data_IF_070064654165
#
_entry.id   IF_070064654165
#
_cell.length_a   1.000
_cell.length_b   1.000
_cell.length_c   1.000
_cell.angle_alpha   90.00
_cell.angle_beta   90.00
_cell.angle_gamma   90.00
#
_symmetry.space_group_name_H-M   'P 1'
#
loop_
_entity.id
_entity.type
_entity.pdbx_description
1 polymer ?
#
# COMPACT_ATOMS: atom_id res chain seq x y z
N UNK A 1 -28.26 -88.56 -1.32
CA UNK A 1 -27.61 -86.74 -1.24
C UNK A 1 -27.18 -86.70 -2.38
N UNK A 2 -28.23 -85.85 -3.15
CA UNK A 2 -28.72 -85.94 -5.00
C UNK A 2 -28.52 -84.14 -5.37
N UNK A 3 -27.36 -84.51 -6.16
CA UNK A 3 -27.15 -82.91 -6.89
C UNK A 3 -28.32 -82.62 -7.08
N UNK A 4 -28.92 -81.36 -7.77
CA UNK A 4 -29.70 -80.24 -8.65
C UNK A 4 -29.23 -79.25 -9.28
N UNK A 5 -28.76 -79.24 -10.49
CA UNK A 5 -28.19 -77.81 -11.05
C UNK A 5 -29.84 -77.39 -11.72
N UNK A 6 -30.51 -76.42 -11.23
CA UNK A 6 -31.25 -75.58 -11.67
C UNK A 6 -30.90 -74.86 -13.22
N UNK A 7 -31.31 -75.17 -14.46
CA UNK A 7 -31.50 -74.09 -15.59
C UNK A 7 -33.36 -74.35 -15.75
N UNK A 8 -33.00 -72.67 -15.78
CA UNK A 8 -34.72 -71.61 -15.58
C UNK A 8 -34.33 -71.63 -17.06
N UNK A 9 -35.10 -72.64 -17.91
CA UNK A 9 -35.58 -72.24 -19.06
C UNK A 9 -36.83 -70.91 -19.03
N UNK A 10 -36.68 -70.08 -20.85
CA UNK A 10 -37.80 -68.96 -20.63
C UNK A 10 -39.31 -69.98 -20.83
N UNK A 11 -40.42 -69.47 -19.83
CA UNK A 11 -41.50 -69.47 -19.54
C UNK A 11 -42.25 -68.86 -20.65
N UNK A 12 -42.97 -69.24 -21.85
CA UNK A 12 -43.66 -68.38 -22.79
C UNK A 12 -45.28 -68.72 -22.39
N UNK A 13 -45.84 -67.41 -22.36
CA UNK A 13 -47.32 -67.70 -21.76
C UNK A 13 -47.84 -67.06 -22.63
N UNK A 14 -48.42 -67.73 -23.92
CA UNK A 14 -50.06 -67.43 -24.73
C UNK A 14 -51.02 -67.21 -23.49
N UNK A 15 -52.43 -66.40 -24.09
CA UNK A 15 -53.15 -66.68 -25.77
C UNK A 15 -53.78 -65.09 -25.33
N UNK A 16 -54.91 -65.17 -26.27
CA UNK A 16 -56.08 -65.46 -27.07
C UNK A 16 -56.16 -64.43 -28.14
N UNK A 17 -56.73 -65.65 -29.51
CA UNK A 17 -57.43 -64.93 -30.96
C UNK A 17 -58.64 -63.99 -30.70
N UNK A 18 -58.65 -63.36 -31.61
CA UNK A 18 -60.45 -62.73 -31.87
C UNK A 18 -59.77 -62.89 -33.43
N UNK A 19 -60.74 -63.00 -34.15
CA UNK A 19 -60.56 -62.66 -35.66
C UNK A 19 -61.90 -61.68 -35.79
N UNK A 20 -61.74 -60.72 -36.33
CA UNK A 20 -62.31 -59.44 -36.99
C UNK A 20 -61.51 -58.71 -38.75
N UNK A 21 -62.24 -58.87 -39.65
CA UNK A 21 -62.15 -58.81 -41.27
C UNK A 21 -62.84 -57.07 -40.37
N UNK A 22 -61.62 -56.34 -41.37
CA UNK A 22 -62.25 -54.91 -41.43
C UNK A 22 -60.62 -54.05 -41.85
N UNK A 23 -60.59 -53.47 -43.00
CA UNK A 23 -60.13 -52.66 -43.63
C UNK A 23 -60.13 -51.44 -43.28
N UNK A 24 -59.38 -50.29 -42.51
CA UNK A 24 -59.01 -49.29 -42.79
C UNK A 24 -57.98 -48.79 -41.59
N UNK A 25 -56.67 -47.89 -42.13
CA UNK A 25 -55.63 -47.13 -42.09
C UNK A 25 -55.71 -46.97 -40.13
N UNK A 26 -54.78 -47.91 -39.62
CA UNK A 26 -54.18 -46.94 -38.33
C UNK A 26 -52.76 -47.10 -38.82
N UNK A 27 -52.16 -45.41 -39.20
CA UNK A 27 -50.98 -45.01 -38.94
C UNK A 27 -49.97 -45.22 -37.52
N UNK A 28 -49.18 -46.51 -37.92
CA UNK A 28 -48.33 -47.14 -37.10
C UNK A 28 -47.36 -45.98 -36.86
N UNK A 29 -47.24 -45.41 -35.51
CA UNK A 29 -46.81 -44.39 -34.85
C UNK A 29 -45.25 -44.65 -34.64
N UNK A 30 -44.78 -45.01 -35.95
CA UNK A 30 -43.02 -45.67 -35.36
C UNK A 30 -42.68 -44.26 -34.51
N UNK A 31 -42.10 -45.13 -33.41
CA UNK A 31 -41.84 -44.78 -31.52
C UNK A 31 -40.52 -43.78 -32.40
N UNK A 32 -40.42 -42.48 -32.08
CA UNK A 32 -40.43 -41.44 -32.66
C UNK A 32 -38.40 -41.57 -32.76
N UNK A 33 -37.75 -41.71 -33.47
CA UNK A 33 -36.01 -41.84 -33.19
C UNK A 33 -35.51 -40.66 -32.54
N UNK A 34 -35.58 -40.66 -30.86
CA UNK A 34 -35.08 -39.89 -30.19
C UNK A 34 -33.48 -39.22 -30.52
N UNK A 35 -33.61 -38.03 -30.40
CA UNK A 35 -32.31 -37.52 -30.60
C UNK A 35 -31.10 -37.87 -29.43
N UNK A 36 -30.18 -38.88 -29.98
CA UNK A 36 -29.21 -39.38 -28.67
C UNK A 36 -27.89 -38.78 -29.63
N UNK A 37 -26.86 -38.91 -28.49
CA UNK A 37 -25.80 -38.27 -28.80
C UNK A 37 -24.83 -39.27 -27.71
N UNK A 38 -23.51 -39.71 -28.25
CA UNK A 38 -21.89 -40.51 -27.65
C UNK A 38 -21.73 -39.64 -26.85
N UNK A 39 -21.28 -40.16 -25.46
CA UNK A 39 -19.81 -39.51 -24.43
C UNK A 39 -19.30 -38.51 -25.40
N UNK A 40 -19.66 -37.37 -25.04
CA UNK A 40 -18.36 -36.09 -25.37
C UNK A 40 -16.86 -36.49 -24.66
N UNK A 41 -15.75 -36.54 -25.00
CA UNK A 41 -14.53 -36.82 -23.92
C UNK A 41 -13.41 -35.18 -24.53
N UNK A 42 -13.04 -35.02 -23.35
CA UNK A 42 -12.20 -33.45 -23.63
C UNK A 42 -11.40 -33.33 -25.19
N UNK A 43 -10.80 -34.41 -25.25
CA UNK A 43 -10.18 -34.45 -26.58
C UNK A 43 -10.99 -34.93 -28.20
N UNK A 44 -12.25 -35.28 -27.83
CA UNK A 44 -12.44 -35.21 -28.71
C UNK A 44 -12.74 -34.22 -29.51
N UNK A 45 -12.84 -34.70 -31.02
CA UNK A 45 -12.81 -33.48 -32.25
C UNK A 45 -13.87 -33.72 -33.55
N UNK A 46 -15.12 -34.70 -32.89
CA UNK A 46 -15.99 -34.95 -33.48
C UNK A 46 -17.39 -35.03 -32.21
N UNK A 47 -18.01 -35.23 -32.79
CA UNK A 47 -20.08 -35.46 -32.16
C UNK A 47 -20.50 -36.64 -33.01
N UNK A 48 -20.84 -37.70 -32.47
CA UNK A 48 -21.47 -38.55 -33.24
C UNK A 48 -23.02 -39.65 -32.43
N UNK A 49 -23.89 -39.33 -33.35
CA UNK A 49 -25.06 -39.51 -32.66
C UNK A 49 -26.16 -39.86 -33.45
N UNK A 50 -27.18 -39.96 -32.83
CA UNK A 50 -28.66 -40.53 -34.04
C UNK A 50 -29.39 -39.73 -33.88
N UNK A 51 -30.52 -39.18 -34.96
CA UNK A 51 -31.82 -38.51 -35.17
C UNK A 51 -32.90 -39.12 -36.42
N UNK A 52 -33.56 -38.61 -36.39
CA UNK A 52 -34.25 -38.93 -37.86
C UNK A 52 -33.41 -38.63 -38.78
N UNK A 53 -33.63 -39.57 -39.83
CA UNK A 53 -33.06 -39.88 -41.34
C UNK A 53 -33.21 -37.87 -41.46
N UNK A 54 -32.27 -38.02 -42.66
CA UNK A 54 -31.96 -36.48 -43.78
C UNK A 54 -32.07 -34.91 -42.78
N UNK A 55 -32.45 -35.18 -41.29
CA UNK A 55 -32.83 -34.47 -40.18
C UNK A 55 -30.49 -33.82 -40.37
N UNK A 56 -31.02 -31.81 -40.25
CA UNK A 56 -29.89 -31.37 -39.49
C UNK A 56 -29.55 -31.32 -38.19
N UNK A 57 -28.36 -31.85 -37.65
CA UNK A 57 -28.12 -31.53 -36.31
C UNK A 57 -27.19 -30.19 -36.85
N UNK A 58 -27.57 -29.29 -35.71
CA UNK A 58 -26.90 -28.18 -34.94
C UNK A 58 -26.21 -28.43 -33.52
N UNK A 59 -25.36 -27.80 -33.56
CA UNK A 59 -24.55 -28.34 -31.96
C UNK A 59 -23.68 -26.80 -31.71
N UNK A 60 -24.29 -26.06 -30.99
CA UNK A 60 -23.85 -24.86 -30.26
C UNK A 60 -22.98 -24.81 -29.11
N UNK A 61 -21.79 -24.40 -29.38
CA UNK A 61 -20.57 -24.43 -28.40
C UNK A 61 -20.48 -22.80 -28.39
N UNK A 62 -20.59 -22.68 -26.86
CA UNK A 62 -20.27 -20.99 -26.94
C UNK A 62 -21.28 -20.14 -27.96
N UNK A 63 -20.36 -19.26 -28.56
CA UNK A 63 -21.21 -18.56 -29.42
C UNK A 63 -21.10 -19.37 -30.76
N UNK A 64 -20.44 -20.05 -31.19
CA UNK A 64 -20.22 -21.14 -32.50
C UNK A 64 -21.35 -21.83 -32.83
N UNK A 65 -21.48 -22.25 -33.72
CA UNK A 65 -22.35 -23.25 -34.03
C UNK A 65 -21.99 -24.13 -35.47
N UNK A 66 -22.09 -25.37 -34.79
CA UNK A 66 -21.55 -26.94 -36.32
C UNK A 66 -22.73 -26.96 -36.56
N UNK A 67 -22.86 -27.70 -37.79
CA UNK A 67 -23.75 -28.47 -38.42
C UNK A 67 -23.69 -29.94 -38.76
N UNK A 68 -24.20 -30.94 -38.93
CA UNK A 68 -24.46 -31.64 -39.96
C UNK A 68 -25.39 -32.30 -40.30
N UNK A 69 -25.57 -32.98 -41.54
CA UNK A 69 -26.65 -33.80 -42.01
C UNK A 69 -26.60 -35.17 -41.77
N UNK A 70 -27.81 -35.88 -41.15
CA UNK A 70 -28.10 -36.93 -40.74
C UNK A 70 -28.17 -38.01 -41.81
N UNK A 71 -27.35 -39.59 -42.42
CA UNK A 71 -27.39 -40.22 -43.04
C UNK A 71 -29.19 -40.35 -43.25
N UNK A 72 -28.85 -41.82 -44.18
CA UNK A 72 -30.53 -42.29 -44.58
C UNK A 72 -30.64 -42.94 -43.23
N UNK A 73 -29.66 -43.82 -42.70
CA UNK A 73 -30.10 -44.83 -41.46
C UNK A 73 -30.08 -43.59 -40.08
N UNK A 74 -29.72 -42.16 -40.45
CA UNK A 74 -30.17 -41.54 -39.34
C UNK A 74 -28.60 -40.82 -38.14
N UNK A 75 -27.86 -41.86 -38.44
CA UNK A 75 -26.65 -41.15 -37.89
C UNK A 75 -25.63 -40.46 -38.45
N UNK A 76 -25.26 -38.88 -37.48
CA UNK A 76 -24.63 -38.31 -38.22
C UNK A 76 -23.20 -38.16 -37.30
N UNK A 77 -22.33 -37.22 -37.43
CA UNK A 77 -20.97 -36.86 -37.02
C UNK A 77 -20.64 -34.93 -37.49
N UNK A 78 -20.84 -34.31 -36.22
CA UNK A 78 -20.32 -33.06 -36.56
C UNK A 78 -18.79 -32.80 -36.12
N UNK A 79 -18.02 -32.36 -36.90
CA UNK A 79 -16.46 -32.06 -36.45
C UNK A 79 -16.55 -30.74 -35.65
N UNK A 80 -15.82 -30.62 -34.35
CA UNK A 80 -15.96 -29.81 -33.71
C UNK A 80 -13.96 -29.91 -32.99
N UNK A 81 -14.22 -28.50 -32.42
CA UNK A 81 -12.92 -28.35 -31.52
C UNK A 81 -13.40 -28.81 -30.36
N UNK A 82 -11.67 -29.56 -30.25
CA UNK A 82 -11.19 -29.84 -28.87
C UNK A 82 -11.59 -28.60 -27.61
N UNK A 83 -12.59 -29.24 -26.35
CA UNK A 83 -13.08 -28.66 -25.87
C UNK A 83 -13.07 -28.72 -24.39
N UNK A 84 -12.61 -27.67 -22.99
CA UNK A 84 -12.20 -28.30 -21.72
C UNK A 84 -13.63 -29.35 -21.18
N UNK A 85 -13.28 -30.41 -20.36
CA UNK A 85 -14.52 -31.05 -19.59
C UNK A 85 -15.51 -29.92 -18.74
N UNK A 86 -16.65 -30.32 -18.79
CA UNK A 86 -17.81 -29.69 -18.04
C UNK A 86 -18.30 -28.43 -18.73
N UNK A 87 -17.91 -28.16 -20.17
CA UNK A 87 -18.36 -27.16 -20.88
C UNK A 87 -20.03 -28.00 -21.62
N UNK A 88 -20.76 -27.69 -22.02
CA UNK A 88 -22.30 -27.68 -22.14
C UNK A 88 -22.06 -27.68 -23.48
N UNK A 89 -22.69 -28.70 -24.08
CA UNK A 89 -23.09 -28.43 -25.72
C UNK A 89 -24.79 -28.36 -25.84
N UNK A 90 -25.70 -27.71 -27.06
CA UNK A 90 -26.40 -27.15 -27.20
C UNK A 90 -27.29 -28.25 -28.83
N UNK A 91 -27.46 -29.41 -28.42
CA UNK A 91 -27.89 -30.35 -30.20
C UNK A 91 -29.20 -30.25 -30.29
N UNK A 92 -29.35 -29.03 -31.06
CA UNK A 92 -30.98 -29.07 -31.92
C UNK A 92 -30.78 -29.80 -32.83
N UNK A 93 -31.94 -30.92 -33.29
CA UNK A 93 -31.78 -31.74 -34.67
C UNK A 93 -33.24 -30.97 -35.20
N UNK A 94 -33.18 -30.42 -36.69
CA UNK A 94 -34.17 -29.76 -37.61
C UNK A 94 -34.94 -30.91 -38.58
N UNK A 95 -35.46 -30.62 -39.15
CA UNK A 95 -36.12 -31.03 -40.48
C UNK A 95 -36.31 -30.12 -41.26
N UNK A 96 -36.11 -29.61 -42.29
CA UNK A 96 -36.37 -27.67 -42.69
C UNK A 96 -35.83 -27.06 -41.62
N UNK A 97 -37.15 -26.15 -41.58
CA UNK A 97 -36.37 -24.82 -40.58
C UNK A 97 -37.79 -25.41 -38.70
N UNK A 98 -38.20 -26.25 -39.25
CA UNK A 98 -38.92 -27.27 -38.09
C UNK A 98 -37.92 -27.34 -37.43
N UNK A 99 -37.75 -27.34 -36.01
CA UNK A 99 -37.01 -27.76 -34.84
C UNK A 99 -37.76 -29.40 -33.97
N UNK A 100 -37.09 -30.18 -34.22
CA UNK A 100 -37.86 -31.65 -33.75
C UNK A 100 -37.28 -31.90 -32.40
N UNK A 101 -35.85 -31.54 -31.98
CA UNK A 101 -35.61 -32.27 -30.85
C UNK A 101 -34.65 -31.40 -30.27
N UNK A 102 -34.75 -30.95 -29.17
CA UNK A 102 -33.58 -30.10 -28.30
C UNK A 102 -32.45 -31.40 -27.51
N UNK A 103 -31.00 -31.79 -27.38
CA UNK A 103 -30.74 -31.89 -26.43
C UNK A 103 -29.38 -31.82 -25.93
N UNK A 104 -29.17 -31.10 -24.75
CA UNK A 104 -28.03 -30.85 -23.87
C UNK A 104 -27.10 -31.72 -23.48
N UNK A 105 -25.92 -31.97 -23.55
CA UNK A 105 -24.89 -32.95 -22.80
C UNK A 105 -23.55 -32.25 -22.66
N UNK A 106 -22.58 -32.67 -21.89
CA UNK A 106 -21.55 -32.05 -21.43
C UNK A 106 -20.46 -32.74 -21.94
N UNK A 107 -18.83 -31.60 -21.78
CA UNK A 107 -17.94 -32.81 -22.30
C UNK A 107 -17.40 -33.40 -20.71
N UNK A 108 -16.54 -34.41 -21.03
CA UNK A 108 -16.71 -35.61 -19.91
C UNK A 108 -15.21 -35.53 -19.72
N UNK A 109 -14.06 -35.59 -18.98
CA UNK A 109 -12.92 -35.60 -18.29
C UNK A 109 -12.47 -36.98 -18.50
N UNK A 110 -11.20 -37.42 -19.67
CA UNK A 110 -10.85 -38.44 -19.32
C UNK A 110 -10.23 -39.37 -18.62
N UNK A 111 -9.65 -38.74 -17.64
CA UNK A 111 -8.57 -38.83 -16.52
C UNK A 111 -9.23 -37.97 -15.37
N UNK A 112 -9.31 -37.85 -14.12
CA UNK A 112 -8.85 -37.38 -12.87
C UNK A 112 -8.65 -36.01 -13.23
N UNK A 113 -9.51 -35.19 -12.84
CA UNK A 113 -8.63 -32.95 -13.05
C UNK A 113 -9.38 -32.66 -11.76
N UNK A 114 -8.10 -32.09 -11.12
CA UNK A 114 -8.40 -31.06 -10.00
C UNK A 114 -8.68 -29.99 -10.76
N UNK A 115 -9.88 -28.92 -10.01
CA UNK A 115 -9.66 -27.35 -10.88
C UNK A 115 -8.38 -26.52 -9.68
N UNK A 116 -7.81 -25.83 -10.34
CA UNK A 116 -6.89 -24.59 -9.70
C UNK A 116 -8.08 -24.24 -8.40
N UNK A 117 -7.03 -24.03 -7.12
CA UNK A 117 -7.07 -23.66 -5.64
C UNK A 117 -5.67 -23.05 -5.13
N UNK A 118 -6.44 -22.31 -4.13
CA UNK A 118 -5.33 -21.63 -3.38
C UNK A 118 -5.53 -21.99 -1.82
N UNK A 119 -4.42 -21.50 -1.10
CA UNK A 119 -4.63 -22.23 0.51
C UNK A 119 -6.02 -22.01 1.19
N UNK A 120 -6.28 -20.22 0.82
CA UNK A 120 -7.82 -19.58 1.12
C UNK A 120 -8.90 -20.07 0.41
N UNK A 121 -8.98 -20.94 -0.40
CA UNK A 121 -10.08 -21.56 -0.79
C UNK A 121 -10.97 -22.64 -0.21
N UNK A 122 -12.56 -21.87 -0.22
CA UNK A 122 -13.43 -22.92 1.06
C UNK A 122 -14.17 -24.58 0.53
N UNK A 123 -13.04 -24.77 -0.89
CA UNK A 123 -13.78 -25.89 -1.70
C UNK A 123 -12.59 -26.05 -2.68
N UNK A 124 -12.46 -27.31 -2.81
CA UNK A 124 -11.98 -28.09 -3.69
C UNK A 124 -12.81 -28.96 -4.86
N UNK A 125 -12.69 -28.68 -6.06
CA UNK A 125 -13.47 -29.65 -6.55
C UNK A 125 -12.26 -30.13 -8.34
N UNK A 126 -13.68 -30.81 -9.30
CA UNK A 126 -13.26 -30.90 -10.32
C UNK A 126 -13.71 -31.98 -11.41
N UNK A 127 -13.25 -32.57 -12.29
CA UNK A 127 -14.27 -33.40 -13.14
C UNK A 127 -13.42 -34.61 -12.81
N UNK A 128 -14.26 -36.03 -12.72
CA UNK A 128 -13.72 -37.45 -13.35
C UNK A 128 -14.73 -38.30 -14.01
N UNK A 129 -14.69 -39.47 -14.45
CA UNK A 129 -15.53 -40.44 -15.04
C UNK A 129 -16.62 -40.33 -14.38
N UNK A 130 -17.82 -39.97 -15.06
CA UNK A 130 -19.03 -40.14 -14.33
C UNK A 130 -19.59 -40.61 -13.21
N UNK A 131 -20.33 -40.93 -12.24
CA UNK A 131 -20.78 -41.90 -11.22
C UNK A 131 -19.64 -42.25 -10.85
N UNK A 132 -18.04 -41.92 -11.11
CA UNK A 132 -17.24 -42.33 -10.06
C UNK A 132 -17.00 -41.72 -8.34
N UNK A 133 -17.01 -42.64 -8.02
CA UNK A 133 -16.54 -42.22 -6.12
C UNK A 133 -15.13 -41.50 -6.00
N UNK A 134 -15.20 -39.97 -5.42
CA UNK A 134 -13.94 -39.50 -5.02
C UNK A 134 -13.82 -39.14 -3.49
N UNK A 135 -12.43 -39.81 -3.38
CA UNK A 135 -12.27 -39.40 -1.73
C UNK A 135 -10.80 -38.14 -2.11
N UNK A 136 -10.99 -37.50 -1.05
CA UNK A 136 -10.40 -36.50 -1.05
C UNK A 136 -10.14 -36.15 0.49
N UNK A 137 -8.60 -36.13 0.42
CA UNK A 137 -7.88 -35.86 1.69
C UNK A 137 -7.05 -34.73 2.19
N UNK A 138 -8.03 -33.95 2.70
CA UNK A 138 -7.50 -32.37 3.02
C UNK A 138 -7.29 -32.69 4.95
N UNK A 139 -5.93 -31.83 4.99
CA UNK A 139 -5.72 -31.78 6.42
C UNK A 139 -5.79 -33.35 7.08
N UNK A 140 -5.63 -34.34 6.49
CA UNK A 140 -5.64 -35.62 7.25
C UNK A 140 -7.13 -36.29 7.47
N UNK A 141 -7.86 -35.57 7.39
CA UNK A 141 -9.41 -35.89 7.29
C UNK A 141 -9.65 -35.99 5.51
N UNK A 142 -10.57 -37.12 5.53
CA UNK A 142 -11.10 -37.76 4.37
C UNK A 142 -12.30 -37.40 4.30
N UNK A 143 -12.52 -37.40 3.14
CA UNK A 143 -14.27 -36.72 2.42
C UNK A 143 -14.67 -37.21 1.11
N UNK A 144 -15.48 -37.72 1.42
CA UNK A 144 -16.01 -39.11 0.02
C UNK A 144 -17.66 -38.37 -0.84
N UNK A 145 -17.52 -38.33 -1.98
CA UNK A 145 -18.07 -37.62 -2.67
C UNK A 145 -18.54 -38.44 -3.65
N UNK A 146 -19.50 -38.83 -4.32
CA UNK A 146 -19.99 -39.24 -5.90
C UNK A 146 -19.83 -37.80 -6.92
N UNK A 147 -19.07 -38.30 -7.61
CA UNK A 147 -19.31 -37.65 -8.92
C UNK A 147 -20.70 -37.52 -10.05
N UNK A 148 -21.06 -36.42 -10.22
CA UNK A 148 -21.91 -35.82 -11.53
C UNK A 148 -22.32 -37.45 -12.22
N UNK A 149 -23.33 -37.85 -12.20
CA UNK A 149 -23.72 -39.01 -13.54
C UNK A 149 -23.89 -38.42 -14.69
N UNK A 150 -24.33 -37.05 -15.01
CA UNK A 150 -24.18 -36.15 -16.18
C UNK A 150 -22.59 -35.43 -16.13
N UNK A 151 -22.22 -34.80 -15.68
CA UNK A 151 -21.08 -34.00 -16.14
C UNK A 151 -19.98 -34.60 -15.25
N UNK A 152 -19.48 -35.32 -14.40
CA UNK A 152 -18.74 -36.15 -13.75
C UNK A 152 -17.98 -34.85 -12.36
N UNK A 153 -18.94 -33.95 -12.88
CA UNK A 153 -18.28 -32.99 -11.58
C UNK A 153 -18.38 -32.89 -10.40
N UNK A 154 -17.46 -32.84 -9.59
CA UNK A 154 -17.39 -33.02 -7.81
C UNK A 154 -16.97 -31.52 -6.87
N UNK A 155 -17.41 -31.68 -6.18
CA UNK A 155 -17.23 -30.53 -5.32
C UNK A 155 -17.10 -31.43 -3.58
N UNK A 156 -16.01 -30.72 -2.94
CA UNK A 156 -15.87 -31.26 -1.37
C UNK A 156 -15.58 -29.17 -0.79
N UNK A 157 -16.70 -29.58 0.05
CA UNK A 157 -16.28 -28.75 1.19
C UNK A 157 -15.51 -28.52 2.71
N UNK A 158 -14.62 -28.21 2.77
CA UNK A 158 -14.70 -28.68 4.77
C UNK A 158 -15.51 -28.41 5.82
N UNK A 159 -15.44 -29.14 7.09
CA UNK A 159 -15.90 -28.84 7.51
C UNK A 159 -16.32 -27.28 8.40
N UNK A 160 -17.16 -26.67 8.63
CA UNK A 160 -16.97 -25.48 9.12
C UNK A 160 -16.19 -24.50 8.14
N UNK A 161 -16.48 -24.75 6.78
CA UNK A 161 -16.25 -23.95 5.58
C UNK A 161 -14.87 -23.34 5.71
N UNK A 162 -13.87 -24.64 6.95
CA UNK A 162 -12.06 -24.33 6.67
C UNK A 162 -11.79 -24.32 5.34
N UNK A 163 -10.30 -23.44 5.54
CA UNK A 163 -9.54 -23.12 4.38
C UNK A 163 -9.02 -24.64 4.03
N UNK A 164 -8.58 -25.21 2.73
CA UNK A 164 -8.15 -26.37 2.08
C UNK A 164 -7.11 -26.39 2.24
N UNK A 165 -6.39 -25.54 2.47
CA UNK A 165 -4.82 -25.56 2.93
C UNK A 165 -3.56 -25.90 1.50
N UNK A 166 -2.15 -26.67 1.64
CA UNK A 166 -1.67 -26.27 0.93
C UNK A 166 -1.47 -27.64 -0.06
N UNK A 167 -1.99 -28.56 0.55
CA UNK A 167 -1.55 -30.10 0.08
C UNK A 167 -3.08 -30.23 -0.19
N UNK A 168 -3.13 -31.45 -1.01
CA UNK A 168 -4.56 -31.92 -1.12
C UNK A 168 -4.30 -33.58 -2.24
N UNK A 169 -4.91 -34.18 -1.66
CA UNK A 169 -4.78 -36.03 -2.35
C UNK A 169 -5.93 -36.00 -2.86
N UNK A 170 -6.45 -36.80 -3.81
CA UNK A 170 -7.57 -36.95 -4.54
C UNK A 170 -7.08 -38.35 -5.18
N UNK A 171 -8.22 -39.02 -4.57
CA UNK A 171 -8.21 -40.68 -5.16
C UNK A 171 -9.70 -40.74 -5.52
N UNK A 172 -9.75 -41.23 -6.74
CA UNK A 172 -10.95 -41.67 -7.75
C UNK A 172 -10.51 -42.95 -7.38
N UNK A 173 -12.46 -43.47 -7.44
CA UNK A 173 -12.85 -45.36 -7.41
C UNK A 173 -13.74 -45.64 -8.88
N UNK A 174 -13.35 -46.17 -9.10
CA UNK A 174 -14.06 -46.65 -10.66
C UNK A 174 -15.37 -47.39 -9.72
N UNK A 175 -16.43 -47.79 -10.81
CA UNK A 175 -17.77 -47.97 -10.86
C UNK A 175 -17.54 -50.06 -9.98
N UNK A 176 -15.80 -49.77 -10.92
CA UNK A 176 -15.65 -52.04 -10.55
C UNK A 176 -14.55 -51.55 -9.26
N UNK A 177 -14.44 -50.54 -8.85
CA UNK A 177 -13.34 -50.49 -7.69
C UNK A 177 -12.17 -50.06 -7.93
N UNK A 178 -11.62 -50.26 -9.45
CA UNK A 178 -10.16 -49.95 -9.45
C UNK A 178 -9.94 -48.48 -8.67
N UNK A 179 -8.85 -47.94 -8.40
CA UNK A 179 -8.60 -46.45 -8.21
C UNK A 179 -7.55 -45.72 -8.93
N UNK A 180 -7.45 -44.35 -8.65
CA UNK A 180 -5.99 -43.72 -9.36
C UNK A 180 -6.09 -42.59 -8.30
N UNK A 181 -5.10 -42.20 -7.85
CA UNK A 181 -4.69 -41.33 -6.96
C UNK A 181 -4.02 -40.26 -7.72
N UNK A 182 -4.46 -38.96 -7.43
CA UNK A 182 -3.25 -37.70 -7.92
C UNK A 182 -3.23 -37.05 -6.71
N UNK A 183 -2.02 -36.45 -6.02
CA UNK A 183 -1.88 -35.82 -5.52
C UNK A 183 -1.27 -34.39 -6.01
N UNK A 184 -2.06 -33.27 -5.55
CA UNK A 184 -2.18 -31.63 -6.38
C UNK A 184 -1.38 -30.59 -5.09
N UNK A 185 -0.64 -30.11 -5.48
CA UNK A 185 -0.55 -28.46 -4.77
C UNK A 185 -1.13 -27.37 -5.23
N UNK A 186 -1.43 -26.48 -4.14
CA UNK A 186 -2.39 -25.34 -4.46
C UNK A 186 -1.57 -24.48 -5.44
N UNK A 187 -2.10 -23.51 -6.10
CA UNK A 187 -1.85 -22.08 -6.71
C UNK A 187 -1.52 -21.29 -5.82
N UNK A 188 0.17 -20.45 -5.71
CA UNK A 188 0.27 -19.28 -4.75
C UNK A 188 -1.17 -18.02 -4.82
N UNK A 189 -1.31 -17.61 -3.77
CA UNK A 189 -2.04 -16.45 -3.62
C UNK A 189 -0.76 -15.45 -2.64
N UNK A 190 -0.66 -14.83 -3.61
CA UNK A 190 0.66 -13.81 -3.38
C UNK A 190 0.49 -12.91 -2.70
N UNK A 191 0.58 -12.57 -1.54
CA UNK A 191 0.06 -10.95 -0.94
C UNK A 191 1.27 -9.96 -0.72
N UNK A 192 1.49 -9.16 -1.42
CA UNK A 192 2.09 -7.86 -1.05
C UNK A 192 2.98 -7.77 0.51
N UNK A 193 4.54 -7.50 0.78
CA UNK A 193 4.88 -6.87 1.68
C UNK A 193 5.44 -5.60 2.07
N UNK A 194 5.39 -4.61 2.51
CA UNK A 194 5.89 -3.69 2.46
C UNK A 194 6.46 -3.49 3.99
N UNK A 195 7.97 -2.61 3.43
CA UNK A 195 8.56 -1.83 4.98
C UNK A 195 8.51 -0.47 4.82
N UNK A 196 8.51 0.35 5.64
CA UNK A 196 8.63 1.68 5.95
C UNK A 196 9.85 2.28 6.18
N UNK A 197 10.64 2.97 4.88
CA UNK A 197 11.93 4.02 5.34
C UNK A 197 11.64 5.22 5.07
N UNK A 198 12.32 5.65 6.87
CA UNK A 198 12.51 7.40 6.91
C UNK A 198 13.76 7.67 6.46
N UNK A 199 13.37 8.49 5.62
CA UNK A 199 14.24 9.72 5.24
C UNK A 199 14.28 10.49 6.15
N UNK A 200 15.73 11.19 6.73
CA UNK A 200 15.49 12.22 7.39
C UNK A 200 15.38 13.37 6.49
N UNK A 201 15.27 14.70 7.53
CA UNK A 201 15.35 16.34 6.83
C UNK A 201 16.53 16.50 6.31
N UNK A 202 16.61 17.47 5.41
CA UNK A 202 18.07 18.03 4.89
C UNK A 202 17.23 19.11 4.51
N UNK A 203 18.85 19.99 4.84
CA UNK A 203 18.40 21.77 5.05
C UNK A 203 19.95 21.59 4.43
N UNK A 204 20.16 22.89 4.97
CA UNK A 204 21.42 23.81 4.74
C UNK A 204 21.71 25.12 5.73
N UNK A 205 22.80 25.70 6.04
CA UNK A 205 22.72 27.49 6.62
C UNK A 205 22.85 28.56 5.42
N UNK A 206 22.11 29.30 5.79
CA UNK A 206 22.19 30.39 4.98
C UNK A 206 22.75 31.73 6.33
N UNK A 207 23.42 32.64 5.64
CA UNK A 207 24.05 33.35 6.32
C UNK A 207 23.12 34.72 6.18
N UNK A 208 22.51 35.54 7.15
CA UNK A 208 21.54 36.65 7.06
C UNK A 208 21.93 37.21 7.85
N UNK A 209 21.95 38.58 7.15
CA UNK A 209 22.16 39.88 7.80
C UNK A 209 21.30 40.40 8.81
N UNK A 210 22.07 40.42 9.98
CA UNK A 210 21.38 41.83 10.95
C UNK A 210 21.94 43.39 11.30
N UNK A 211 20.81 44.53 10.27
CA UNK A 211 21.21 45.24 10.31
C UNK A 211 21.85 46.12 11.45
N UNK A 212 22.52 47.16 11.61
CA UNK A 212 22.87 47.91 12.21
C UNK A 212 21.56 48.69 13.63
N UNK A 213 21.58 48.83 14.58
CA UNK A 213 20.46 49.22 15.08
C UNK A 213 21.20 50.05 16.83
N UNK A 214 20.12 50.80 16.89
CA UNK A 214 20.37 51.26 18.39
C UNK A 214 19.74 50.91 19.22
N UNK A 215 20.14 51.02 20.71
CA UNK A 215 19.82 50.88 21.59
C UNK A 215 19.17 51.40 22.54
N UNK A 216 18.54 51.72 23.86
CA UNK A 216 18.21 52.68 24.55
C UNK A 216 18.69 52.22 26.07
N UNK A 217 20.13 52.45 27.18
CA UNK A 217 20.48 52.90 28.16
C UNK A 217 19.86 53.83 29.33
N UNK A 218 19.99 53.05 29.97
CA UNK A 218 19.84 54.09 31.18
C UNK A 218 21.10 54.51 31.92
N UNK A 219 21.98 55.41 32.52
CA UNK A 219 23.03 55.74 33.13
C UNK A 219 22.99 57.11 33.95
N UNK A 220 23.76 56.85 35.48
CA UNK A 220 23.97 57.83 36.01
C UNK A 220 24.61 59.37 35.67
N UNK A 221 24.21 60.66 36.07
CA UNK A 221 24.64 61.78 35.41
C UNK A 221 24.50 62.08 36.67
N UNK A 222 25.94 63.40 36.90
CA UNK A 222 25.73 64.39 38.62
C UNK A 222 25.17 65.38 37.44
N UNK A 223 24.25 65.72 38.75
CA UNK A 223 23.80 67.30 38.09
C UNK A 223 24.15 68.49 39.25
N UNK A 224 24.32 69.48 38.96
CA UNK A 224 24.03 70.68 39.66
C UNK A 224 22.83 71.36 40.24
N UNK A 225 22.19 71.12 41.81
CA UNK A 225 21.26 70.77 42.14
C UNK A 225 20.76 72.89 42.37
N UNK A 226 21.39 73.47 41.94
CA UNK A 226 20.96 75.05 42.51
C UNK A 226 20.58 75.48 40.52
N UNK A 227 21.22 75.04 39.57
CA UNK A 227 21.06 75.22 38.11
C UNK A 227 20.50 74.15 37.44
N UNK A 228 20.64 73.03 37.74
CA UNK A 228 20.51 71.75 36.61
C UNK A 228 21.16 71.30 35.72
N UNK A 229 22.20 72.09 35.81
CA UNK A 229 23.45 71.76 34.91
C UNK A 229 23.96 70.08 34.92
N UNK A 230 23.82 69.32 33.58
CA UNK A 230 24.86 68.17 34.12
C UNK A 230 26.12 67.95 33.58
N UNK A 231 26.29 67.50 34.70
CA UNK A 231 27.92 68.08 35.01
C UNK A 231 28.87 66.98 34.62
N UNK A 232 28.24 65.69 34.60
CA UNK A 232 28.60 64.46 33.71
C UNK A 232 28.88 64.24 32.07
N UNK A 233 27.72 65.31 31.78
CA UNK A 233 27.74 65.34 30.48
C UNK A 233 28.52 66.11 29.47
N UNK A 234 28.34 67.41 30.58
CA UNK A 234 29.97 68.88 30.06
C UNK A 234 31.36 67.98 30.28
N UNK A 235 31.45 67.86 31.25
CA UNK A 235 32.81 66.49 31.28
C UNK A 235 32.75 65.18 30.32
N UNK A 236 32.17 65.03 29.56
CA UNK A 236 31.97 63.97 28.62
C UNK A 236 31.96 64.67 27.30
N UNK A 237 31.27 65.86 27.20
CA UNK A 237 31.24 66.75 25.65
C UNK A 237 33.04 67.17 25.80
N UNK A 238 33.57 67.63 26.88
CA UNK A 238 34.91 68.32 27.13
C UNK A 238 35.78 67.30 26.44
N UNK A 239 35.92 66.16 27.06
CA UNK A 239 36.60 64.81 26.59
C UNK A 239 36.38 64.49 24.84
N UNK A 240 35.10 64.38 24.64
CA UNK A 240 34.94 64.22 23.12
C UNK A 240 35.29 64.97 22.02
N UNK A 241 35.33 66.50 22.45
CA UNK A 241 35.46 67.21 21.84
C UNK A 241 36.90 68.02 22.24
N UNK A 242 37.60 67.26 22.85
CA UNK A 242 39.56 67.49 23.70
C UNK A 242 39.60 69.23 24.10
N UNK A 243 38.36 69.95 24.53
CA UNK A 243 38.20 70.84 24.97
C UNK A 243 38.29 71.12 26.75
N UNK A 244 38.64 69.75 27.33
CA UNK A 244 39.50 70.14 28.84
C UNK A 244 40.36 70.52 28.84
N UNK A 245 41.05 71.48 30.08
CA UNK A 245 41.92 72.19 30.12
C UNK A 245 43.83 71.48 30.12
N UNK A 246 44.22 71.96 29.43
CA UNK A 246 45.49 71.34 29.73
C UNK A 246 46.59 72.47 30.89
N UNK A 247 46.28 71.89 31.90
CA UNK A 247 47.31 72.12 33.12
C UNK A 247 48.40 71.99 32.95
N UNK A 248 49.13 73.16 33.76
CA UNK A 248 50.89 73.11 33.85
C UNK A 248 51.60 71.64 34.79
N UNK A 249 52.51 71.70 34.09
CA UNK A 249 53.44 70.36 34.74
C UNK A 249 53.61 70.11 36.12
N UNK A 250 53.02 71.42 36.89
CA UNK A 250 53.33 70.89 38.18
C UNK A 250 51.85 70.53 38.75
N UNK A 251 50.74 71.14 38.51
CA UNK A 251 49.82 70.53 38.68
C UNK A 251 49.55 69.29 38.17
N UNK A 252 49.47 69.19 36.81
CA UNK A 252 49.53 67.63 36.41
C UNK A 252 50.63 66.73 37.11
N UNK A 253 51.59 66.74 37.68
CA UNK A 253 52.41 66.22 38.91
C UNK A 253 51.37 65.99 40.37
N UNK A 254 51.03 66.78 40.40
CA UNK A 254 50.29 66.89 41.79
C UNK A 254 48.97 65.75 41.46
N UNK A 255 48.23 65.85 40.26
CA UNK A 255 46.86 65.07 40.47
C UNK A 255 47.55 63.71 39.94
N UNK A 256 48.86 63.23 39.98
CA UNK A 256 49.58 61.77 39.58
C UNK A 256 49.26 61.54 37.82
N UNK A 257 49.43 62.42 37.15
CA UNK A 257 49.93 61.93 35.79
C UNK A 257 51.46 61.70 34.95
N UNK A 258 51.39 60.80 34.44
CA UNK A 258 52.41 60.36 33.68
C UNK A 258 52.15 60.29 32.53
N UNK A 259 53.41 60.04 31.56
CA UNK A 259 52.94 60.19 30.05
C UNK A 259 52.64 59.49 29.38
N UNK A 260 53.37 57.49 30.36
CA UNK A 260 52.87 56.35 30.11
C UNK A 260 51.53 56.13 30.11
N UNK A 261 50.67 56.43 31.43
CA UNK A 261 49.57 55.97 31.86
C UNK A 261 48.17 57.02 31.68
N UNK A 262 48.93 58.23 31.59
CA UNK A 262 48.30 59.42 31.44
C UNK A 262 47.28 59.91 32.64
N UNK A 263 46.46 60.74 32.88
CA UNK A 263 45.93 60.93 34.49
C UNK A 263 45.18 59.57 34.75
N UNK A 264 45.91 59.22 36.07
CA UNK A 264 45.58 58.06 36.80
C UNK A 264 44.08 57.88 37.19
N UNK A 265 43.26 56.91 36.38
CA UNK A 265 41.71 56.54 36.28
C UNK A 265 41.66 55.11 36.85
N UNK A 266 40.96 55.28 38.66
CA UNK A 266 40.46 54.36 39.44
C UNK A 266 39.27 53.60 38.66
N UNK A 267 39.05 52.41 38.85
CA UNK A 267 37.96 51.73 38.70
C UNK A 267 36.64 52.45 38.30
N UNK A 268 36.27 53.31 39.29
CA UNK A 268 35.08 54.26 39.50
C UNK A 268 35.65 55.67 38.27
N UNK A 269 36.33 55.95 38.43
CA UNK A 269 36.60 57.02 37.00
C UNK A 269 36.55 56.56 35.54
N UNK A 270 37.16 55.25 35.55
CA UNK A 270 36.74 54.43 34.39
C UNK A 270 35.61 54.52 33.99
N UNK A 271 34.75 54.04 34.30
CA UNK A 271 33.16 53.61 34.31
C UNK A 271 32.06 55.05 33.80
N UNK A 272 32.44 55.94 34.15
CA UNK A 272 32.27 57.27 33.51
C UNK A 272 31.81 57.05 31.79
N UNK A 273 33.29 56.65 31.51
CA UNK A 273 33.51 55.91 30.33
C UNK A 273 32.77 54.99 29.30
N UNK A 274 32.76 54.18 29.71
CA UNK A 274 32.11 52.55 29.29
C UNK A 274 30.48 52.87 29.80
N UNK A 275 30.44 53.16 31.06
CA UNK A 275 28.88 53.81 31.09
C UNK A 275 28.47 54.49 30.53
N UNK A 276 28.79 55.39 29.72
CA UNK A 276 28.53 56.31 28.27
C UNK A 276 28.95 56.06 27.13
N UNK A 277 29.03 54.25 26.57
CA UNK A 277 28.87 54.45 25.65
C UNK A 277 30.86 55.16 24.86
N UNK A 278 31.59 55.80 25.71
CA UNK A 278 32.96 56.42 24.78
C UNK A 278 33.84 55.53 25.19
N UNK A 279 34.58 55.56 24.51
CA UNK A 279 36.58 54.87 24.92
C UNK A 279 37.40 56.01 26.18
N UNK A 280 37.85 55.87 26.68
CA UNK A 280 38.70 55.96 27.52
C UNK A 280 39.92 56.77 26.74
N UNK A 281 39.57 57.97 27.29
CA UNK A 281 40.97 59.06 26.88
C UNK A 281 42.27 58.91 28.12
N UNK A 282 43.22 58.37 27.55
CA UNK A 282 44.10 58.31 28.29
C UNK A 282 44.72 59.79 28.78
N UNK A 283 44.43 60.91 28.21
CA UNK A 283 44.69 62.29 28.51
C UNK A 283 43.84 62.95 29.16
N UNK A 284 42.48 63.04 29.38
CA UNK A 284 41.67 63.86 29.63
C UNK A 284 41.96 63.74 31.48
N UNK A 285 42.09 64.73 32.30
CA UNK A 285 41.81 64.45 33.63
C UNK A 285 40.52 63.97 33.88
N UNK A 286 40.42 62.99 35.16
CA UNK A 286 39.20 62.22 35.50
C UNK A 286 37.90 62.93 35.58
N UNK A 287 36.97 62.49 35.83
CA UNK A 287 35.77 63.51 36.33
C UNK A 287 35.70 63.84 37.64
N UNK A 288 36.08 62.72 38.70
CA UNK A 288 36.63 63.36 39.91
C UNK A 288 37.13 64.34 40.08
N UNK A 289 38.54 65.00 39.08
CA UNK A 289 39.50 65.87 39.45
C UNK A 289 38.30 67.20 38.60
N UNK A 290 37.47 66.81 37.61
CA UNK A 290 36.64 67.85 37.42
C UNK A 290 35.31 68.35 38.34
N UNK A 291 34.92 67.11 39.05
CA UNK A 291 34.19 67.64 39.97
C UNK A 291 34.39 68.50 41.36
N UNK A 292 35.87 67.78 41.55
CA UNK A 292 37.14 68.69 42.58
C UNK A 292 37.01 69.86 42.08
N UNK A 293 37.29 70.48 41.32
CA UNK A 293 37.08 71.99 40.47
C UNK A 293 35.62 72.62 40.42
N UNK A 294 34.93 71.56 40.60
CA UNK A 294 33.17 72.24 40.65
C UNK A 294 33.03 72.87 38.75
N UNK A 295 33.32 72.21 38.13
CA UNK A 295 33.48 72.19 36.68
C UNK A 295 35.16 73.22 36.40
N UNK A 296 35.41 73.32 34.90
CA UNK A 296 36.29 73.34 34.28
C UNK A 296 37.31 74.63 34.75
N UNK A 297 36.19 75.22 34.89
CA UNK A 297 36.48 76.97 35.48
C UNK A 297 35.60 77.29 36.75
N UNK A 298 35.76 76.53 37.26
CA UNK A 298 34.46 76.58 38.78
C UNK A 298 33.11 77.34 38.97
N UNK A 299 32.64 77.38 37.69
CA UNK A 299 31.46 77.68 37.78
C UNK A 299 30.66 77.81 38.43
N UNK A 300 30.59 76.37 38.83
CA UNK A 300 29.49 75.59 40.22
C UNK A 300 30.28 75.82 42.01
N UNK A 301 31.36 76.12 41.82
CA UNK A 301 31.89 76.50 43.20
C UNK A 301 30.77 76.50 44.23
N UNK A 302 30.54 76.33 45.56
CA UNK A 302 29.77 76.32 46.42
C UNK A 302 28.32 75.26 46.11
N UNK A 303 28.34 74.71 44.94
CA UNK A 303 26.68 74.22 44.50
C UNK A 303 26.65 72.61 45.03
N UNK A 304 25.89 72.58 45.40
CA UNK A 304 25.29 70.83 45.46
C UNK A 304 25.28 70.12 44.47
N UNK A 305 25.42 69.03 44.15
CA UNK A 305 25.29 67.90 43.07
C UNK A 305 24.57 66.84 43.96
N UNK A 306 24.01 66.45 42.80
CA UNK A 306 22.69 65.10 43.17
C UNK A 306 23.06 64.43 41.84
N UNK A 307 22.05 63.18 41.89
CA UNK A 307 22.38 62.06 40.80
C UNK A 307 21.31 61.67 40.13
N UNK A 308 21.04 61.89 38.57
CA UNK A 308 19.63 61.53 37.91
C UNK A 308 20.41 60.57 36.97
N UNK A 309 19.10 59.53 36.54
CA UNK A 309 19.21 58.85 35.29
C UNK A 309 18.90 59.45 33.91
N UNK A 310 20.19 59.16 33.29
CA UNK A 310 19.90 59.57 31.70
C UNK A 310 19.91 58.53 30.56
N UNK A 311 19.05 58.85 29.68
CA UNK A 311 18.70 57.82 28.65
C UNK A 311 20.17 58.30 27.98
N UNK A 312 21.02 57.19 27.61
CA UNK A 312 21.69 57.69 26.24
C UNK A 312 21.73 56.71 24.95
N UNK A 313 21.84 56.34 23.99
CA UNK A 313 21.96 55.78 23.05
C UNK A 313 23.25 54.97 22.83
N UNK A 314 22.86 53.08 22.43
CA UNK A 314 24.61 52.83 21.78
C UNK A 314 23.98 52.39 20.89
N UNK A 315 24.56 52.61 19.36
CA UNK A 315 24.60 51.97 18.40
C UNK A 315 25.24 50.46 18.02
N UNK A 316 24.49 49.62 17.79
CA UNK A 316 25.56 48.01 17.55
C UNK A 316 25.17 48.61 15.83
N UNK A 317 26.81 47.73 15.55
CA UNK A 317 27.04 47.52 14.51
C UNK A 317 26.16 46.30 13.59
N UNK A 318 26.12 46.69 12.39
CA UNK A 318 25.63 45.34 11.65
C UNK A 318 26.47 44.04 11.55
N UNK A 319 25.74 43.01 11.83
CA UNK A 319 26.43 41.55 11.83
C UNK A 319 25.81 41.02 10.57
N UNK A 320 26.55 39.44 11.12
CA UNK A 320 25.78 38.37 10.24
C UNK A 320 25.61 36.94 11.17
N UNK A 321 24.13 36.22 10.47
CA UNK A 321 24.14 35.12 11.58
C UNK A 321 23.87 33.77 10.60
N UNK A 322 24.12 32.75 11.17
CA UNK A 322 23.61 31.31 10.45
C UNK A 322 21.95 31.10 10.79
N UNK A 323 21.59 30.75 9.43
CA UNK A 323 20.15 30.08 9.71
C UNK A 323 19.44 28.69 9.39
N UNK A 324 19.56 28.37 9.92
CA UNK A 324 18.95 26.84 8.94
C UNK A 324 17.97 26.93 8.38
N UNK A 325 18.02 26.31 6.79
CA UNK A 325 16.92 26.19 6.12
C UNK A 325 16.48 24.76 5.68
N UNK A 326 15.23 24.60 6.12
CA UNK A 326 14.90 23.27 5.20
C UNK A 326 14.59 22.71 4.12
N UNK A 327 15.55 22.38 2.95
CA UNK A 327 15.36 22.16 1.72
C UNK A 327 14.28 20.90 1.53
N UNK A 328 14.58 19.90 1.89
CA UNK A 328 13.73 18.82 2.27
C UNK A 328 12.81 18.35 3.73
N UNK A 329 11.56 18.17 4.05
CA UNK A 329 11.11 17.31 5.23
C UNK A 329 11.40 16.61 5.42
N UNK A 330 11.97 16.05 6.40
CA UNK A 330 11.42 14.48 6.80
C UNK A 330 10.17 13.64 6.18
N UNK A 331 10.26 12.31 5.71
CA UNK A 331 8.94 11.75 5.34
C UNK A 331 9.53 10.01 5.20
N UNK A 332 8.15 9.35 5.61
CA UNK A 332 8.31 7.75 5.52
C UNK A 332 7.40 7.48 4.16
N UNK A 333 8.24 6.57 3.74
CA UNK A 333 8.31 5.68 2.17
C UNK A 333 8.08 4.43 2.67
N UNK A 334 6.64 3.78 1.88
CA UNK A 334 6.21 2.79 1.74
C UNK A 334 6.81 1.67 0.86
N UNK A 335 7.81 0.82 0.97
CA UNK A 335 8.58 0.16 -0.19
C UNK A 335 8.62 -1.18 -0.01
N UNK A 336 8.09 -1.77 -1.52
CA UNK A 336 7.42 -3.10 -1.30
C UNK A 336 8.46 -4.25 -1.49
N UNK A 337 9.07 -4.50 -0.28
CA UNK A 337 10.12 -6.13 -0.54
C UNK A 337 9.48 -6.73 -1.00
N UNK A 338 8.61 -7.97 -0.68
CA UNK A 338 8.12 -9.23 -1.54
C UNK A 338 6.59 -9.52 -0.67
N UNK A 339 6.58 -10.60 -1.37
CA UNK A 339 5.24 -11.59 -2.35
C UNK A 339 5.19 -12.74 -1.25
N UNK A 340 4.49 -12.76 0.21
CA UNK A 340 4.18 -13.77 0.41
C UNK A 340 3.29 -14.46 0.42
N UNK A 341 3.09 -15.72 0.52
CA UNK A 341 1.89 -16.51 0.52
C UNK A 341 1.75 -17.45 1.48
N UNK A 342 0.29 -17.34 2.20
CA UNK A 342 -0.16 -18.39 3.24
C UNK A 342 0.57 -19.50 3.51
N UNK A 343 0.96 -20.29 2.62
CA UNK A 343 1.90 -21.86 2.68
C UNK A 343 3.29 -21.36 2.75
N UNK A 344 3.58 -20.54 3.58
CA UNK A 344 5.35 -20.01 3.89
C UNK A 344 6.21 -19.56 2.50
N UNK A 345 6.01 -19.46 1.09
CA UNK A 345 6.46 -19.66 -0.15
C UNK A 345 6.51 -17.93 -0.21
N UNK A 346 7.62 -17.46 -0.48
CA UNK A 346 7.99 -16.31 -0.51
C UNK A 346 8.95 -15.68 -1.85
N UNK A 347 7.91 -14.92 -2.51
CA UNK A 347 8.29 -14.45 -4.40
C UNK A 347 9.30 -12.91 -3.72
N UNK A 348 10.50 -12.82 -4.24
CA UNK A 348 11.03 -10.98 -3.94
C UNK A 348 10.61 -10.43 -5.03
N UNK A 349 10.77 -9.04 -5.02
CA UNK A 349 10.27 -8.18 -5.57
C UNK A 349 11.14 -8.03 -7.23
#
# INVERSE_FOLDING_TARGET
>A
MRRRRLTIGLLSMMMAASVAFGIQGNDVHAASKKLSVNRVYENATRINGKTRKKNIVRVKIGKKTYKAKANKKGKFTVKIPRVAAGKKYTLKSYKGKKLYKTKKVYVIAKKLKINKYTPNSKSISGYTRPSYKVKVKIAGKTYVKKASAVTGYWKVKPDNNKKIGTTVSVKVVNTKGKTVTETKKHVHDYKAVYKTVHHNEVGHYETVEVPAWDSEKETSHYFCLQDGFDLTQDYLDSVKNKTYPDYDEETKKEWGYTEENGYPKNGYDALVFTNNNMEIDKFAPTESMYMGLHGWNGEHDGHNVGTKLVKIKIHHEATTKQVWKVDQKSYDEKVLVSYNCDCGSVKNK
#
